data_IF_936042428080
#
_entry.id   IF_936042428080
#
_cell.length_a   1.000
_cell.length_b   1.000
_cell.length_c   1.000
_cell.angle_alpha   90.00
_cell.angle_beta   90.00
_cell.angle_gamma   90.00
#
_symmetry.space_group_name_H-M   'P 1'
#
loop_
_entity.id
_entity.type
_entity.pdbx_description
1 polymer ?
#
# COMPACT_ATOMS: atom_id res chain seq x y z
N UNK A 1 28.39 19.00 3.25
CA UNK A 1 28.67 20.04 2.45
C UNK A 1 29.86 19.09 1.26
N UNK A 2 29.81 19.26 0.04
CA UNK A 2 30.77 18.69 -0.77
C UNK A 2 32.15 19.52 -0.29
N UNK A 3 33.10 18.95 -0.92
CA UNK A 3 34.59 19.36 -0.69
C UNK A 3 34.72 20.78 -1.36
N UNK A 4 34.17 21.23 -2.07
CA UNK A 4 34.15 22.97 -3.37
C UNK A 4 32.53 23.64 -2.30
N UNK A 5 31.96 23.03 -1.57
CA UNK A 5 30.67 23.54 -1.59
C UNK A 5 29.22 23.69 -2.50
N UNK A 6 29.69 22.79 -3.89
CA UNK A 6 28.30 22.91 -4.92
C UNK A 6 27.41 21.64 -4.43
N UNK A 7 26.25 21.72 -5.29
CA UNK A 7 25.64 20.46 -4.65
C UNK A 7 25.61 20.15 -6.01
N UNK A 8 24.94 18.62 -5.75
CA UNK A 8 24.27 18.02 -7.32
C UNK A 8 23.72 19.01 -8.47
N UNK A 9 23.02 19.62 -8.31
CA UNK A 9 22.51 19.94 -9.69
C UNK A 9 23.55 21.04 -9.60
N UNK A 10 24.40 21.53 -9.10
CA UNK A 10 25.22 22.68 -9.67
C UNK A 10 26.46 21.85 -10.65
N UNK A 11 26.49 20.45 -10.30
CA UNK A 11 27.89 19.91 -10.88
C UNK A 11 26.84 18.72 -12.57
N UNK A 12 25.21 19.30 -12.64
CA UNK A 12 24.70 18.46 -13.36
C UNK A 12 24.87 19.47 -14.34
N UNK A 13 25.27 18.76 -16.13
CA UNK A 13 25.05 18.94 -17.42
C UNK A 13 23.76 19.26 -17.84
N UNK A 14 23.42 20.37 -18.07
CA UNK A 14 22.59 21.02 -18.44
C UNK A 14 22.17 21.31 -19.89
N UNK A 15 21.42 21.11 -20.73
CA UNK A 15 21.21 21.58 -22.05
C UNK A 15 21.50 22.86 -22.29
N UNK A 16 20.86 23.75 -21.60
CA UNK A 16 21.02 25.45 -21.88
C UNK A 16 20.98 25.80 -20.60
N UNK A 17 21.97 26.83 -20.52
CA UNK A 17 22.51 28.14 -19.40
C UNK A 17 20.89 28.26 -18.85
N UNK A 18 19.95 28.51 -19.50
CA UNK A 18 18.35 29.01 -19.05
C UNK A 18 17.57 27.48 -18.15
N UNK A 19 17.44 26.87 -18.87
CA UNK A 19 17.31 25.16 -18.10
C UNK A 19 17.85 25.14 -17.16
N UNK A 20 19.51 25.76 -16.09
CA UNK A 20 20.14 25.46 -15.25
C UNK A 20 19.61 26.36 -14.54
N UNK A 21 19.69 27.78 -14.81
CA UNK A 21 18.80 28.53 -14.02
C UNK A 21 17.66 28.67 -13.24
N UNK A 22 16.98 27.91 -14.33
CA UNK A 22 15.55 27.12 -13.21
C UNK A 22 15.78 26.61 -12.74
N UNK A 23 16.49 25.38 -12.64
CA UNK A 23 16.73 24.22 -11.73
C UNK A 23 17.50 24.38 -10.78
N UNK A 24 18.53 25.24 -11.08
CA UNK A 24 18.78 26.25 -9.59
C UNK A 24 18.70 26.92 -8.83
N UNK A 25 17.47 27.62 -8.88
CA UNK A 25 16.08 28.54 -8.30
C UNK A 25 15.07 27.88 -8.08
N UNK A 26 14.49 26.65 -8.78
CA UNK A 26 13.52 25.61 -8.52
C UNK A 26 13.29 25.28 -7.07
N UNK A 27 12.35 26.02 -6.09
CA UNK A 27 11.64 25.35 -4.97
C UNK A 27 13.08 25.98 -3.71
N UNK A 28 14.04 26.44 -4.21
CA UNK A 28 15.29 26.13 -3.12
C UNK A 28 15.63 27.82 -2.81
N UNK A 29 15.21 28.16 -1.57
CA UNK A 29 15.74 29.94 -1.09
C UNK A 29 17.00 29.50 -0.38
N UNK A 30 17.71 30.95 0.12
CA UNK A 30 18.77 31.22 0.74
C UNK A 30 18.17 31.07 2.08
N UNK A 31 16.83 31.20 2.36
CA UNK A 31 16.03 31.21 3.60
C UNK A 31 15.68 29.76 4.12
N UNK A 32 15.99 28.42 3.19
CA UNK A 32 15.46 26.92 3.08
C UNK A 32 16.73 26.88 4.31
N UNK A 33 16.35 26.32 5.70
CA UNK A 33 16.90 25.71 6.86
C UNK A 33 16.78 23.94 6.92
N UNK A 34 16.90 23.72 8.23
CA UNK A 34 16.46 22.34 8.49
C UNK A 34 15.17 22.14 8.77
N UNK A 35 14.41 23.62 8.95
CA UNK A 35 13.22 23.11 9.53
C UNK A 35 12.40 22.96 8.35
N UNK A 36 12.83 23.40 6.89
CA UNK A 36 11.89 23.78 5.85
C UNK A 36 11.41 22.27 5.40
N UNK A 37 10.42 21.86 4.75
CA UNK A 37 9.99 20.66 4.60
C UNK A 37 10.02 20.47 2.97
N UNK A 38 11.08 19.32 2.76
CA UNK A 38 11.32 18.44 1.67
C UNK A 38 10.30 17.57 1.54
N UNK A 39 10.37 17.81 -0.14
CA UNK A 39 9.19 16.31 -0.83
C UNK A 39 10.34 15.13 -0.87
N UNK A 40 9.83 14.22 -0.10
CA UNK A 40 10.77 12.73 -0.34
C UNK A 40 9.89 11.86 -1.34
N UNK A 41 10.66 11.22 -2.33
CA UNK A 41 9.80 10.44 -2.96
C UNK A 41 10.43 8.80 -3.25
N UNK A 42 9.94 8.12 -3.53
CA UNK A 42 10.94 6.42 -3.34
C UNK A 42 10.86 6.32 -5.01
N UNK A 43 12.09 5.56 -5.21
CA UNK A 43 12.23 5.25 -6.67
C UNK A 43 11.50 4.00 -6.79
N UNK A 44 10.68 4.23 -8.11
CA UNK A 44 9.71 3.05 -8.44
C UNK A 44 10.10 1.71 -8.73
N UNK A 45 11.63 1.70 -9.13
CA UNK A 45 11.95 0.28 -9.23
C UNK A 45 12.26 -0.45 -8.37
N UNK A 46 11.41 -1.98 -7.92
CA UNK A 46 11.95 -2.66 -7.16
C UNK A 46 13.22 -3.24 -6.78
N UNK A 47 13.93 -3.38 -7.88
CA UNK A 47 15.13 -3.40 -6.82
C UNK A 47 15.96 -1.91 -6.26
N UNK A 48 15.76 -0.74 -6.53
CA UNK A 48 16.31 0.05 -6.42
C UNK A 48 15.32 0.65 -4.56
N UNK A 49 14.24 0.75 -4.60
CA UNK A 49 13.57 1.57 -3.97
C UNK A 49 14.05 2.54 -2.85
N UNK A 50 15.06 3.10 -3.30
CA UNK A 50 15.96 4.41 -2.49
C UNK A 50 14.76 5.19 -2.71
N UNK A 51 14.70 6.52 -1.66
CA UNK A 51 14.29 7.56 -1.01
C UNK A 51 15.28 8.85 -1.08
N UNK A 52 15.05 9.63 -1.99
CA UNK A 52 15.48 10.82 -2.63
C UNK A 52 14.75 11.85 -2.08
N UNK A 53 15.02 13.31 -1.86
CA UNK A 53 14.42 14.64 -2.08
C UNK A 53 14.31 15.26 -3.50
N UNK A 54 12.81 15.47 -4.16
CA UNK A 54 12.64 16.23 -5.43
C UNK A 54 12.47 17.62 -4.78
N UNK A 55 13.13 18.93 -5.38
CA UNK A 55 12.71 20.06 -5.41
C UNK A 55 11.89 20.42 -6.04
N UNK A 56 11.25 20.11 -7.59
CA UNK A 56 9.75 20.11 -8.15
C UNK A 56 8.95 19.14 -8.21
N UNK A 57 8.31 19.08 -7.01
CA UNK A 57 7.26 17.87 -6.59
C UNK A 57 5.98 18.16 -8.37
N UNK A 58 5.49 19.28 -8.89
CA UNK A 58 4.70 19.95 -10.08
C UNK A 58 5.21 19.11 -10.89
N UNK A 59 6.30 19.01 -10.88
CA UNK A 59 7.41 18.53 -12.33
C UNK A 59 6.82 16.83 -12.67
N UNK A 60 6.57 16.27 -11.52
CA UNK A 60 6.52 14.91 -11.39
C UNK A 60 5.21 14.58 -11.84
N UNK A 61 5.36 14.41 -13.07
CA UNK A 61 4.32 13.78 -13.81
C UNK A 61 3.93 12.46 -14.37
N UNK A 62 4.85 11.53 -13.64
CA UNK A 62 5.27 9.94 -14.09
C UNK A 62 5.90 9.59 -12.66
N UNK A 63 5.59 7.99 -12.53
CA UNK A 63 6.36 7.51 -11.05
C UNK A 63 7.91 7.62 -10.82
N UNK A 64 8.36 8.11 -9.82
CA UNK A 64 9.56 8.39 -9.65
C UNK A 64 10.47 7.18 -10.00
N UNK A 65 11.45 7.63 -10.58
CA UNK A 65 12.62 6.53 -11.14
C UNK A 65 13.99 7.56 -10.78
N UNK A 66 14.85 7.23 -9.78
CA UNK A 66 16.14 7.63 -9.19
C UNK A 66 16.56 8.19 -10.29
N UNK A 67 17.77 9.14 -10.23
CA UNK A 67 18.77 9.86 -11.31
C UNK A 67 19.51 8.36 -11.75
N UNK A 68 20.06 7.87 -10.74
CA UNK A 68 21.37 6.63 -11.13
C UNK A 68 20.98 5.63 -11.85
N UNK A 69 19.30 5.36 -11.49
CA UNK A 69 19.05 4.31 -12.61
C UNK A 69 18.35 4.78 -13.82
N UNK A 70 18.16 5.64 -13.99
CA UNK A 70 18.01 6.38 -15.15
C UNK A 70 19.09 6.13 -16.00
N UNK A 71 20.12 6.36 -15.89
CA UNK A 71 21.70 5.97 -16.38
C UNK A 71 22.50 4.79 -16.24
N UNK A 72 21.31 3.68 -16.13
CA UNK A 72 21.87 2.63 -15.83
C UNK A 72 22.69 2.33 -14.94
N UNK A 73 23.25 3.07 -13.90
CA UNK A 73 23.81 3.05 -12.73
C UNK A 73 23.02 2.64 -11.61
N UNK A 74 23.93 2.18 -10.22
CA UNK A 74 23.56 1.68 -9.41
C UNK A 74 23.52 3.10 -8.22
N UNK A 75 22.49 2.94 -7.68
CA UNK A 75 22.35 3.94 -6.77
C UNK A 75 23.15 4.32 -5.30
N UNK A 76 24.10 4.82 -4.79
CA UNK A 76 24.94 4.83 -3.49
C UNK A 76 23.76 5.64 -2.76
N UNK A 77 23.45 4.27 -1.67
CA UNK A 77 22.38 3.91 -0.89
C UNK A 77 22.84 4.18 0.67
N UNK A 78 22.32 4.42 1.48
CA UNK A 78 22.66 4.14 3.00
C UNK A 78 21.37 3.66 3.60
N UNK A 79 21.58 2.45 4.17
CA UNK A 79 20.25 1.45 4.79
C UNK A 79 20.32 2.55 6.02
N UNK A 80 18.93 2.89 6.53
CA UNK A 80 18.26 2.95 7.92
C UNK A 80 18.70 1.21 8.88
N UNK A 81 19.61 1.79 10.36
CA UNK A 81 19.92 0.82 10.78
C UNK A 81 18.16 0.20 11.75
N UNK A 82 17.39 1.03 11.53
CA UNK A 82 15.87 0.78 12.62
C UNK A 82 15.18 0.30 11.86
N UNK A 83 14.80 1.43 10.32
CA UNK A 83 13.86 0.48 9.09
C UNK A 83 14.34 0.04 8.22
N UNK A 84 15.57 -0.43 7.87
CA UNK A 84 16.08 -0.84 6.67
C UNK A 84 15.53 -0.09 5.43
N UNK A 85 14.86 1.07 5.45
CA UNK A 85 14.90 2.22 4.35
C UNK A 85 15.81 2.71 3.95
N UNK A 86 16.28 2.39 2.74
CA UNK A 86 17.07 3.00 1.67
C UNK A 86 17.40 4.56 1.25
N UNK A 87 18.27 5.26 1.92
CA UNK A 87 18.42 6.76 1.22
C UNK A 87 19.42 7.05 0.19
N UNK A 88 19.15 7.63 -0.42
CA UNK A 88 20.23 7.75 -1.81
C UNK A 88 21.27 9.25 -0.78
N UNK A 89 21.99 8.49 -0.87
CA UNK A 89 22.98 9.64 -0.01
C UNK A 89 24.86 9.35 -0.97
N UNK A 90 25.05 10.39 -1.84
CA UNK A 90 26.24 10.25 -2.47
C UNK A 90 27.07 10.19 -1.84
N UNK A 91 28.50 9.18 -2.07
CA UNK A 91 29.38 9.04 -1.30
C UNK A 91 30.49 10.25 -1.11
N UNK A 92 30.36 10.98 -1.90
CA UNK A 92 31.51 12.48 -1.95
C UNK A 92 30.89 13.47 -0.68
N UNK A 93 29.56 12.97 -0.60
CA UNK A 93 28.58 13.96 0.63
C UNK A 93 28.36 13.18 1.96
N UNK A 94 29.71 11.32 1.77
CA UNK A 94 29.29 10.81 3.53
C UNK A 94 30.17 11.79 4.62
N UNK A 95 29.95 11.95 5.46
CA UNK A 95 31.07 11.71 6.87
C UNK A 95 31.56 10.44 6.95
N UNK A 96 32.97 10.94 7.03
CA UNK A 96 33.78 9.72 7.34
C UNK A 96 33.32 8.77 8.61
N UNK A 97 32.91 9.36 9.51
CA UNK A 97 32.26 8.90 10.49
C UNK A 97 30.22 8.49 11.13
N UNK A 98 30.43 7.81 10.17
CA UNK A 98 28.91 8.11 9.38
C UNK A 98 28.25 7.31 10.80
N UNK A 99 28.62 6.10 11.50
CA UNK A 99 27.91 5.57 12.46
C UNK A 99 26.70 4.63 12.00
N UNK A 100 26.00 4.32 13.26
CA UNK A 100 24.83 3.64 12.54
C UNK A 100 23.31 4.74 12.34
N UNK A 101 23.54 5.00 10.86
CA UNK A 101 22.12 5.93 10.06
C UNK A 101 21.22 5.48 10.30
N UNK A 102 20.10 6.12 10.47
CA UNK A 102 18.91 6.41 11.09
C UNK A 102 18.26 8.03 9.78
N UNK A 103 17.42 7.27 9.13
CA UNK A 103 16.55 7.80 8.32
C UNK A 103 15.33 8.53 8.89
N UNK A 104 15.19 9.92 8.21
CA UNK A 104 14.87 10.93 8.24
C UNK A 104 12.91 10.56 8.88
N UNK A 105 12.58 9.33 8.64
CA UNK A 105 11.32 9.09 8.60
C UNK A 105 10.97 8.26 10.36
N UNK A 106 12.58 7.68 10.77
CA UNK A 106 12.79 7.44 11.56
C UNK A 106 12.78 8.27 13.29
N UNK A 107 13.82 9.18 12.76
CA UNK A 107 13.84 10.28 13.83
C UNK A 107 12.64 11.17 13.92
N UNK A 108 11.84 11.60 12.86
CA UNK A 108 10.74 11.75 12.93
C UNK A 108 10.00 11.57 13.72
N UNK A 109 10.06 10.40 14.26
CA UNK A 109 8.99 9.42 14.31
C UNK A 109 7.83 8.97 14.08
N UNK A 110 7.92 8.91 12.36
CA UNK A 110 6.87 8.41 11.43
C UNK A 110 6.65 7.11 11.56
N UNK A 111 5.13 6.49 11.64
CA UNK A 111 5.14 5.34 11.62
C UNK A 111 4.99 4.36 10.35
N UNK A 112 6.14 3.36 10.30
CA UNK A 112 6.54 2.41 9.22
C UNK A 112 5.77 1.32 9.45
N UNK A 113 4.96 0.54 10.13
CA UNK A 113 4.25 -0.28 10.07
C UNK A 113 3.17 -0.22 8.85
N UNK A 114 3.78 -1.26 8.40
CA UNK A 114 2.19 -1.10 7.15
C UNK A 114 1.29 -2.81 7.36
N UNK A 115 0.01 -2.35 7.19
CA UNK A 115 -0.60 -3.71 7.32
C UNK A 115 -1.13 -4.36 5.89
N UNK A 116 -0.53 -5.67 5.95
CA UNK A 116 -0.80 -6.53 4.53
C UNK A 116 -1.59 -7.67 4.74
N UNK A 117 -1.45 -8.48 3.87
CA UNK A 117 -2.06 -9.88 3.71
C UNK A 117 -1.07 -11.02 2.86
N UNK A 118 -1.22 -12.46 3.57
CA UNK A 118 -0.82 -13.02 2.80
C UNK A 118 -0.45 -13.36 1.07
N UNK A 119 -1.44 -13.25 0.64
CA UNK A 119 -1.74 -13.00 -0.98
C UNK A 119 -1.06 -11.95 -1.54
N UNK A 120 -1.15 -10.86 -0.93
CA UNK A 120 0.27 -9.71 -1.09
C UNK A 120 1.53 -9.99 -1.28
N UNK A 121 1.90 -10.61 -0.04
CA UNK A 121 3.35 -11.13 0.64
C UNK A 121 3.45 -12.19 -0.85
N UNK A 122 2.59 -13.07 -1.47
CA UNK A 122 2.84 -14.24 -2.19
C UNK A 122 2.92 -13.92 -4.16
N UNK A 123 3.06 -12.36 -4.14
CA UNK A 123 2.59 -11.57 -5.88
C UNK A 123 4.31 -11.51 -5.74
N UNK A 124 4.72 -11.38 -4.76
CA UNK A 124 6.37 -10.99 -4.61
C UNK A 124 7.28 -11.98 -4.31
N UNK A 125 6.79 -13.18 -3.04
CA UNK A 125 7.81 -14.10 -2.45
C UNK A 125 6.98 -14.86 -3.15
N UNK A 126 7.64 -16.39 -2.56
CA UNK A 126 7.47 -17.44 -3.21
C UNK A 126 6.76 -18.25 -2.11
N UNK A 127 6.07 -19.47 -2.08
CA UNK A 127 5.00 -19.93 -1.44
C UNK A 127 5.34 -21.05 -0.51
N UNK A 128 6.43 -20.58 -0.77
CA UNK A 128 7.58 -21.80 0.31
C UNK A 128 7.13 -21.54 1.75
N UNK A 129 6.88 -20.80 1.89
CA UNK A 129 6.38 -19.74 3.65
C UNK A 129 5.13 -19.93 4.20
N UNK A 130 4.47 -20.49 3.47
CA UNK A 130 2.81 -20.54 3.40
C UNK A 130 2.58 -22.20 3.15
N UNK A 131 2.92 -22.87 2.61
CA UNK A 131 3.14 -24.52 1.96
C UNK A 131 3.88 -25.05 1.37
N UNK A 132 4.39 -25.93 1.94
CA UNK A 132 5.62 -27.00 1.45
C UNK A 132 4.89 -27.46 0.36
N UNK A 133 5.07 -28.01 -0.72
CA UNK A 133 4.61 -28.80 -1.79
C UNK A 133 5.71 -29.55 -2.44
N UNK A 134 5.74 -30.26 -1.99
CA UNK A 134 7.08 -31.62 -2.37
C UNK A 134 7.04 -32.23 -3.86
N UNK A 135 7.84 -31.92 -4.99
CA UNK A 135 7.42 -32.44 -6.31
C UNK A 135 6.08 -31.62 -6.73
N UNK A 136 5.52 -30.55 -6.47
CA UNK A 136 4.76 -30.08 -6.84
C UNK A 136 2.93 -30.94 -6.90
N UNK A 137 2.99 -31.83 -5.79
CA UNK A 137 1.75 -32.25 -5.43
C UNK A 137 0.46 -32.03 -5.46
N UNK A 138 0.51 -30.31 -5.27
CA UNK A 138 -0.65 -29.61 -5.47
C UNK A 138 -0.02 -28.76 -6.56
N UNK A 139 -0.52 -28.57 -7.85
CA UNK A 139 -0.06 -27.82 -9.08
C UNK A 139 -0.73 -26.30 -9.16
N UNK A 140 -1.63 -26.12 -8.49
CA UNK A 140 -2.29 -25.12 -8.48
C UNK A 140 -2.79 -24.33 -7.10
N UNK A 141 -1.39 -24.42 -6.09
CA UNK A 141 -2.22 -24.26 -4.34
C UNK A 141 -3.18 -22.57 -4.09
N UNK A 142 -3.93 -22.44 -3.51
CA UNK A 142 -4.40 -21.14 -3.14
C UNK A 142 -5.87 -20.45 -3.96
N UNK A 143 -5.79 -21.44 -4.53
CA UNK A 143 -7.17 -21.29 -5.74
C UNK A 143 -8.58 -21.54 -4.61
N UNK A 144 -9.75 -21.03 -5.15
CA UNK A 144 -11.11 -20.98 -4.78
C UNK A 144 -11.69 -21.83 -4.90
N UNK A 145 -10.95 -23.37 -4.80
CA UNK A 145 -11.28 -24.78 -4.39
C UNK A 145 -11.60 -25.16 -3.21
N UNK A 146 -12.78 -26.42 -3.15
CA UNK A 146 -12.59 -26.74 -1.56
C UNK A 146 -11.49 -27.96 -1.06
N UNK A 147 -10.82 -27.65 -0.17
CA UNK A 147 -9.89 -28.79 -0.01
C UNK A 147 -9.67 -30.72 -0.71
N UNK A 148 -11.57 -30.77 -0.53
CA UNK A 148 -11.67 -31.73 -1.38
C UNK A 148 -11.49 -31.93 -2.89
N UNK A 149 -12.01 -31.02 -3.16
CA UNK A 149 -11.71 -31.04 -4.82
C UNK A 149 -9.84 -31.02 -4.86
N UNK A 150 -9.51 -30.61 -4.25
CA UNK A 150 -7.78 -30.14 -4.17
C UNK A 150 -7.05 -31.89 -3.95
N UNK A 151 -7.50 -31.96 -3.08
CA UNK A 151 -6.70 -33.76 -2.50
C UNK A 151 -7.54 -34.29 -3.65
N UNK A 152 -8.72 -34.47 -4.28
CA UNK A 152 -8.84 -35.34 -5.05
C UNK A 152 -7.96 -35.16 -6.40
N UNK A 153 -7.66 -33.68 -6.82
CA UNK A 153 -7.06 -33.85 -7.90
C UNK A 153 -5.80 -33.90 -8.27
N UNK A 154 -5.34 -33.84 -6.85
CA UNK A 154 -3.61 -34.07 -6.50
C UNK A 154 -3.65 -35.88 -6.17
N UNK A 155 -4.40 -36.47 -6.20
CA UNK A 155 -3.90 -38.29 -5.43
C UNK A 155 -3.98 -37.69 -3.96
N UNK A 156 -4.41 -38.91 -3.56
CA UNK A 156 -4.58 -39.18 -2.08
C UNK A 156 -3.12 -40.03 -1.39
N UNK A 157 -2.27 -40.03 -2.12
CA UNK A 157 -0.86 -41.52 -2.25
C UNK A 157 0.07 -40.02 -2.02
N UNK A 158 0.61 -40.14 -0.57
CA UNK A 158 2.06 -39.38 0.08
C UNK A 158 1.25 -37.85 0.49
N UNK A 159 0.19 -37.61 0.07
CA UNK A 159 -0.26 -36.15 0.55
C UNK A 159 0.41 -35.50 1.57
N UNK A 160 -0.17 -36.17 2.66
CA UNK A 160 0.45 -35.62 4.03
C UNK A 160 1.98 -35.11 4.39
N UNK A 161 3.03 -36.27 3.28
CA UNK A 161 4.30 -36.47 3.09
C UNK A 161 4.75 -35.48 2.93
N UNK A 162 4.03 -35.04 1.68
CA UNK A 162 4.87 -34.13 0.43
C UNK A 162 4.06 -32.57 0.81
N UNK A 163 2.69 -32.33 1.62
CA UNK A 163 2.21 -31.36 1.78
C UNK A 163 1.59 -30.82 3.20
N UNK A 164 3.21 -29.72 3.73
CA UNK A 164 2.39 -29.06 4.73
C UNK A 164 2.32 -27.56 4.66
N UNK A 165 1.06 -27.34 5.42
CA UNK A 165 0.94 -26.34 5.21
C UNK A 165 1.49 -25.18 6.42
N UNK A 166 2.16 -24.11 6.58
CA UNK A 166 2.72 -23.55 6.99
C UNK A 166 4.03 -23.88 7.80
N UNK A 167 4.86 -24.41 7.18
CA UNK A 167 6.24 -24.97 7.51
C UNK A 167 7.16 -24.68 7.90
N UNK A 168 7.62 -24.60 9.56
CA UNK A 168 8.25 -24.15 10.47
C UNK A 168 9.77 -23.70 9.39
N UNK A 169 10.47 -24.94 9.04
CA UNK A 169 11.91 -24.77 8.09
C UNK A 169 12.08 -23.88 6.76
N UNK A 170 10.99 -23.24 6.59
CA UNK A 170 11.16 -22.20 5.11
C UNK A 170 10.69 -20.85 5.61
N UNK A 171 11.44 -20.47 6.45
CA UNK A 171 11.66 -18.97 6.69
C UNK A 171 12.44 -18.14 5.93
N UNK A 172 11.96 -18.08 4.45
CA UNK A 172 12.68 -17.52 3.53
C UNK A 172 12.76 -16.00 4.06
N UNK A 173 13.37 -15.24 3.19
CA UNK A 173 13.45 -13.57 3.26
C UNK A 173 12.09 -13.30 2.53
N UNK A 174 10.99 -12.76 3.28
CA UNK A 174 9.85 -12.23 2.68
C UNK A 174 10.12 -11.06 2.14
N UNK A 175 9.50 -10.21 1.25
CA UNK A 175 9.38 -9.10 0.63
C UNK A 175 7.89 -8.76 0.37
N UNK A 176 7.63 -7.21 0.54
CA UNK A 176 6.47 -6.54 0.08
C UNK A 176 6.71 -4.95 -0.46
N UNK A 177 6.23 -5.13 -1.71
CA UNK A 177 6.71 -3.66 -2.74
C UNK A 177 8.28 -3.97 -2.57
N UNK A 178 8.76 -5.09 -2.85
CA UNK A 178 10.71 -4.97 -3.07
C UNK A 178 11.05 -4.99 -1.83
N UNK A 179 10.36 -4.64 -1.05
CA UNK A 179 11.46 -4.28 0.63
C UNK A 179 11.34 -5.69 1.51
N UNK A 180 12.28 -5.91 2.29
CA UNK A 180 12.46 -7.07 3.50
C UNK A 180 10.84 -6.87 4.40
N UNK A 181 10.52 -7.89 4.87
CA UNK A 181 9.69 -7.82 6.19
C UNK A 181 10.44 -8.40 7.18
N UNK A 182 10.23 -7.65 8.19
CA UNK A 182 11.26 -7.73 9.51
C UNK A 182 10.98 -8.88 10.55
N UNK A 183 9.25 -8.72 10.96
CA UNK A 183 8.50 -9.49 11.65
C UNK A 183 8.02 -10.55 10.93
N UNK A 184 8.62 -11.46 9.88
CA UNK A 184 8.30 -12.38 9.07
C UNK A 184 8.37 -13.55 9.98
N UNK A 185 8.84 -13.79 11.29
CA UNK A 185 8.78 -14.98 12.32
C UNK A 185 7.30 -14.57 12.87
N UNK A 186 7.43 -13.41 13.39
CA UNK A 186 5.80 -13.17 14.12
C UNK A 186 4.60 -13.24 13.22
N UNK A 187 5.06 -12.80 12.08
CA UNK A 187 3.36 -12.95 11.09
C UNK A 187 3.04 -14.34 10.40
N UNK A 188 4.42 -15.38 10.89
CA UNK A 188 3.46 -16.67 10.15
C UNK A 188 3.25 -17.40 11.44
N UNK A 189 3.95 -16.80 12.95
CA UNK A 189 3.57 -17.63 13.79
C UNK A 189 1.91 -17.17 14.18
N UNK A 190 1.63 -15.81 13.99
CA UNK A 190 0.30 -15.22 14.08
C UNK A 190 -0.27 -15.66 12.85
N UNK A 191 -0.23 -16.09 11.91
CA UNK A 191 -0.59 -16.97 10.28
C UNK A 191 -1.54 -18.49 11.35
N UNK A 192 -0.42 -19.11 12.01
CA UNK A 192 -0.31 -20.38 12.29
C UNK A 192 -1.58 -20.71 13.37
N UNK A 193 -1.22 -19.63 14.36
CA UNK A 193 -1.92 -19.88 16.10
C UNK A 193 -3.59 -19.43 15.41
N UNK A 194 -3.89 -18.21 14.21
CA UNK A 194 -5.24 -18.24 13.58
C UNK A 194 -5.77 -19.29 13.15
N UNK A 195 -4.92 -20.12 12.10
CA UNK A 195 -5.47 -21.44 11.39
C UNK A 195 -5.40 -22.56 12.72
N UNK A 196 -4.66 -22.82 13.43
CA UNK A 196 -5.07 -24.01 14.79
C UNK A 196 -6.47 -23.05 15.44
N UNK A 197 -6.62 -22.15 15.89
CA UNK A 197 -7.48 -21.53 16.43
C UNK A 197 -9.07 -21.45 15.91
N UNK A 198 -9.24 -21.83 14.60
CA UNK A 198 -10.06 -22.06 13.57
C UNK A 198 -10.33 -19.92 13.24
N UNK A 199 -9.63 -19.30 13.89
CA UNK A 199 -10.40 -18.17 14.04
C UNK A 199 -10.00 -17.32 12.76
N UNK A 200 -11.00 -16.67 11.65
CA UNK A 200 -10.69 -15.66 10.99
C UNK A 200 -11.14 -14.42 11.17
N UNK A 201 -10.21 -13.84 10.98
CA UNK A 201 -10.59 -12.05 11.28
C UNK A 201 -11.81 -11.76 11.39
N UNK A 202 -12.47 -11.14 11.73
CA UNK A 202 -13.71 -10.49 11.91
C UNK A 202 -13.16 -8.57 12.14
N UNK A 203 -14.07 -8.19 11.78
CA UNK A 203 -14.14 -7.14 11.27
C UNK A 203 -15.39 -6.09 12.09
N UNK A 204 -15.71 -5.39 12.58
CA UNK A 204 -17.18 -4.58 13.17
C UNK A 204 -17.62 -3.47 12.02
N UNK A 205 -19.03 -3.53 11.62
CA UNK A 205 -19.50 -2.62 10.98
C UNK A 205 -19.83 -1.45 11.43
N UNK A 206 -19.34 -0.11 11.07
CA UNK A 206 -19.11 1.02 11.65
C UNK A 206 -20.49 1.45 11.62
N UNK A 207 -21.63 1.17 11.24
CA UNK A 207 -22.90 1.44 11.06
C UNK A 207 -23.74 0.66 12.59
N UNK A 208 -23.87 -0.84 12.14
CA UNK A 208 -24.46 -1.30 13.23
C UNK A 208 -24.01 -1.89 14.48
N UNK A 209 -22.80 -1.24 14.38
CA UNK A 209 -21.49 -2.25 15.26
C UNK A 209 -21.47 -3.56 15.83
N UNK A 210 -22.15 -4.35 14.77
CA UNK A 210 -22.09 -6.20 15.13
C UNK A 210 -21.19 -6.18 14.34
N UNK A 211 -20.42 -7.56 14.81
CA UNK A 211 -18.93 -8.25 13.80
C UNK A 211 -19.50 -8.99 12.71
N UNK A 212 -18.69 -9.07 11.77
CA UNK A 212 -18.67 -9.72 10.82
C UNK A 212 -17.21 -9.70 9.83
N UNK A 213 -16.93 -11.20 8.96
CA UNK A 213 -16.43 -11.77 8.86
C UNK A 213 -15.23 -10.29 8.09
N UNK A 214 -14.39 -9.99 8.35
CA UNK A 214 -13.72 -9.15 7.33
C UNK A 214 -13.62 -8.75 5.66
N UNK A 215 -13.72 -10.00 5.43
CA UNK A 215 -14.42 -9.96 3.77
C UNK A 215 -15.79 -9.26 3.01
N UNK A 216 -16.57 -9.71 4.83
CA UNK A 216 -18.46 -8.95 4.16
C UNK A 216 -18.34 -7.58 4.67
N UNK A 217 -17.33 -7.46 4.87
CA UNK A 217 -17.11 -5.81 5.32
C UNK A 217 -16.77 -4.57 3.90
N UNK A 218 -17.51 -4.00 3.76
CA UNK A 218 -17.70 -3.33 1.83
C UNK A 218 -17.22 -1.90 2.81
N UNK A 219 -16.42 -1.00 1.75
CA UNK A 219 -16.25 0.34 2.32
C UNK A 219 -17.76 1.11 2.09
N UNK A 220 -17.73 1.91 2.72
CA UNK A 220 -18.79 2.83 2.87
C UNK A 220 -19.27 3.77 1.38
N UNK A 221 -18.10 4.45 1.16
CA UNK A 221 -18.32 5.25 0.08
C UNK A 221 -17.45 5.30 -1.07
N UNK A 222 -16.43 4.21 -1.03
CA UNK A 222 -14.93 4.21 -1.79
C UNK A 222 -14.05 5.27 -2.46
N UNK A 223 -14.59 6.50 -1.15
CA UNK A 223 -13.41 7.84 -1.96
C UNK A 223 -12.35 7.70 -0.66
N UNK A 224 -11.41 7.95 -1.81
CA UNK A 224 -9.63 7.86 -0.75
C UNK A 224 -10.21 9.16 0.16
N UNK A 225 -9.40 8.41 1.33
CA UNK A 225 -9.33 9.06 2.67
C UNK A 225 -10.41 8.65 3.72
N UNK A 226 -11.69 8.06 3.16
CA UNK A 226 -12.88 7.54 4.15
C UNK A 226 -12.24 5.59 4.10
N UNK A 227 -11.75 5.72 5.33
CA UNK A 227 -11.37 4.12 6.00
C UNK A 227 -12.72 3.76 6.58
N UNK A 228 -13.86 3.90 6.17
CA UNK A 228 -15.28 2.93 7.31
C UNK A 228 -15.72 2.27 6.43
N UNK A 229 -15.71 1.24 7.31
CA UNK A 229 -16.43 0.10 6.74
C UNK A 229 -17.66 -0.72 7.10
N UNK A 230 -18.57 -1.33 6.30
CA UNK A 230 -19.57 -1.26 6.51
C UNK A 230 -20.33 -2.60 6.15
N UNK A 231 -21.27 -3.36 6.71
CA UNK A 231 -22.54 -4.96 6.58
C UNK A 231 -22.68 -4.32 4.61
N UNK A 232 -22.79 -5.48 4.08
CA UNK A 232 -23.76 -5.40 3.17
C UNK A 232 -25.37 -4.92 3.38
N UNK A 233 -25.68 -5.24 4.85
CA UNK A 233 -27.03 -4.98 4.83
C UNK A 233 -27.59 -3.08 5.42
N UNK A 234 -26.59 -2.59 6.15
CA UNK A 234 -26.13 -1.44 6.86
C UNK A 234 -26.14 -0.59 5.17
N UNK A 235 -25.00 -0.96 4.31
CA UNK A 235 -25.24 -0.16 3.34
C UNK A 235 -26.66 -0.11 2.52
N UNK A 236 -26.70 -1.45 2.24
CA UNK A 236 -28.41 -1.45 1.46
C UNK A 236 -29.64 -0.52 2.19
N UNK A 237 -29.69 -0.98 3.52
CA UNK A 237 -30.59 0.44 4.14
C UNK A 237 -29.98 1.88 4.01
N UNK A 238 -28.68 2.16 3.88
CA UNK A 238 -28.66 3.77 3.97
C UNK A 238 -28.97 4.24 2.71
N UNK A 239 -28.28 3.49 1.79
CA UNK A 239 -28.64 4.09 0.22
C UNK A 239 -29.86 3.66 -0.41
N UNK A 240 -30.75 2.93 0.46
CA UNK A 240 -31.95 1.97 -0.61
C UNK A 240 -33.26 2.67 0.42
N UNK A 241 -32.53 4.21 1.49
CA UNK A 241 -33.67 5.26 2.12
C UNK A 241 -34.45 5.69 0.68
N UNK A 242 -34.20 6.37 -0.20
CA UNK A 242 -34.50 6.82 -2.06
C UNK A 242 -35.01 5.59 -2.53
N UNK A 243 -35.93 5.42 -3.03
CA UNK A 243 -36.90 5.28 -3.78
C UNK A 243 -37.79 5.16 -4.20
N UNK A 244 -38.21 4.91 -5.54
CA UNK A 244 -39.77 5.52 -6.32
C UNK A 244 -40.44 5.66 -5.54
N UNK A 245 -41.41 6.86 -5.49
CA UNK A 245 -42.73 7.05 -4.61
C UNK A 245 -42.28 6.89 -2.93
N UNK A 246 -41.14 7.02 -2.71
CA UNK A 246 -40.69 7.17 -1.29
C UNK A 246 -40.57 8.52 -0.85
N UNK A 247 -40.44 9.00 0.26
CA UNK A 247 -40.09 10.49 0.90
C UNK A 247 -38.52 9.95 0.46
N UNK A 248 -38.18 11.47 -0.07
CA UNK A 248 -37.06 12.05 -0.64
C UNK A 248 -35.86 11.94 0.95
N UNK A 249 -34.57 11.69 0.51
CA UNK A 249 -33.72 11.46 2.05
C UNK A 249 -32.58 12.25 1.06
N UNK A 250 -32.32 13.15 1.27
CA UNK A 250 -31.04 14.27 0.61
C UNK A 250 -29.63 13.43 1.40
N UNK A 251 -30.07 13.03 2.64
CA UNK A 251 -28.72 12.86 3.39
C UNK A 251 -27.82 11.59 3.44
N UNK A 252 -29.16 10.18 2.66
CA UNK A 252 -29.08 9.31 2.20
C UNK A 252 -28.43 8.94 0.78
N UNK A 253 -28.12 10.00 0.15
CA UNK A 253 -27.07 10.47 -1.32
C UNK A 253 -25.56 10.53 -0.88
N UNK A 254 -25.34 11.10 0.68
CA UNK A 254 -24.16 10.91 0.53
C UNK A 254 -23.09 9.64 2.00
N UNK A 255 -22.12 9.76 1.94
CA UNK A 255 -21.86 8.72 2.56
C UNK A 255 -22.10 9.39 4.39
N UNK A 256 -22.39 8.45 4.97
CA UNK A 256 -22.79 8.45 6.84
C UNK A 256 -21.73 9.12 7.29
N UNK A 257 -20.47 8.69 7.15
CA UNK A 257 -19.11 9.22 7.82
C UNK A 257 -18.55 10.38 7.36
N UNK A 258 -18.39 10.61 5.96
CA UNK A 258 -17.17 11.52 5.09
C UNK A 258 -18.31 12.80 4.66
N UNK A 259 -19.67 12.44 4.17
CA UNK A 259 -20.79 12.91 4.05
C UNK A 259 -20.34 13.56 2.39
N UNK A 260 -19.33 13.13 1.77
CA UNK A 260 -19.00 13.25 0.39
C UNK A 260 -20.24 11.95 -0.44
N UNK A 261 -20.27 12.63 -1.58
CA UNK A 261 -21.38 11.45 -2.72
C UNK A 261 -20.16 10.25 -3.02
N UNK A 262 -20.68 9.31 -2.99
CA UNK A 262 -20.07 7.50 -2.97
C UNK A 262 -19.41 7.17 -4.31
N UNK A 263 -18.84 6.71 -4.81
CA UNK A 263 -17.47 6.23 -6.21
C UNK A 263 -19.23 5.61 -6.92
N UNK A 264 -19.19 5.76 -7.48
CA UNK A 264 -20.07 4.96 -8.85
C UNK A 264 -19.95 3.21 -8.85
N UNK A 265 -18.44 3.59 -9.04
CA UNK A 265 -18.14 2.16 -9.35
C UNK A 265 -17.96 1.14 -8.12
N UNK A 266 -18.19 1.42 -7.01
CA UNK A 266 -18.05 0.76 -5.76
C UNK A 266 -19.91 0.51 -5.30
N UNK A 267 -20.76 1.32 -6.00
CA UNK A 267 -21.99 1.09 -5.75
C UNK A 267 -22.41 0.20 -6.67
N UNK A 268 -22.34 0.24 -7.74
CA UNK A 268 -22.75 -0.65 -9.03
C UNK A 268 -21.86 -2.04 -8.70
N UNK A 269 -20.83 -2.36 -8.07
CA UNK A 269 -20.39 -3.57 -8.28
C UNK A 269 -21.14 -4.27 -6.95
N UNK A 270 -22.00 -3.63 -5.99
CA UNK A 270 -22.42 -4.08 -4.88
C UNK A 270 -24.57 -4.06 -5.07
N UNK A 271 -24.11 -3.50 -6.39
CA UNK A 271 -26.33 -3.67 -6.40
C UNK A 271 -27.02 -2.22 -5.97
N UNK A 272 -26.34 -1.44 -5.36
CA UNK A 272 -26.84 -0.43 -4.35
C UNK A 272 -26.85 1.12 -5.66
N UNK A 273 -27.66 0.61 -6.30
CA UNK A 273 -28.27 2.23 -7.29
C UNK A 273 -28.99 3.29 -6.99
N UNK A 274 -28.67 4.10 -5.94
CA UNK A 274 -28.12 5.37 -6.24
C UNK A 274 -28.75 6.70 -7.54
N UNK A 275 -28.43 5.37 -8.78
CA UNK A 275 -28.37 5.94 -9.77
C UNK A 275 -29.60 4.95 -10.76
N UNK A 276 -30.66 4.33 -9.71
CA UNK A 276 -31.97 3.91 -10.24
C UNK A 276 -33.04 5.09 -10.01
N UNK A 277 -32.66 6.09 -9.27
CA UNK A 277 -33.92 7.05 -8.85
C UNK A 277 -33.16 8.36 -10.55
N UNK A 278 -34.22 8.67 -11.52
CA UNK A 278 -33.72 9.35 -12.66
C UNK A 278 -34.08 10.60 -11.95
N UNK A 279 -33.76 11.62 -12.48
CA UNK A 279 -33.52 13.09 -12.09
C UNK A 279 -33.11 13.70 -10.43
N UNK A 280 -32.66 12.43 -9.63
CA UNK A 280 -32.33 12.85 -8.85
C UNK A 280 -31.70 14.21 -8.46
N UNK A 281 -30.71 14.35 -9.22
CA UNK A 281 -29.44 15.55 -9.65
C UNK A 281 -30.58 16.89 -9.57
N UNK A 282 -31.42 16.88 -10.26
CA UNK A 282 -32.45 18.01 -10.60
C UNK A 282 -33.49 18.33 -9.46
N UNK A 283 -33.82 17.06 -8.56
CA UNK A 283 -34.42 17.48 -7.26
C UNK A 283 -33.33 17.81 -5.83
N UNK A 284 -31.91 17.56 -5.90
CA UNK A 284 -31.54 17.75 -5.33
C UNK A 284 -31.05 19.49 -5.25
N UNK A 285 -31.00 20.10 -6.65
CA UNK A 285 -30.79 21.31 -6.72
C UNK A 285 -31.96 21.97 -6.84
N UNK A 286 -33.02 21.67 -6.47
CA UNK A 286 -34.67 22.53 -6.23
C UNK A 286 -34.73 22.37 -4.89
N UNK A 287 -34.77 20.99 -4.00
CA UNK A 287 -34.91 21.06 -2.97
C UNK A 287 -33.63 21.99 -1.69
N UNK A 288 -32.76 22.74 -2.20
CA UNK A 288 -31.45 23.33 -1.86
C UNK A 288 -30.71 24.56 -2.76
#
# INVERSE_FOLDING_TARGET
MCVDGKCGKCLWTHATPEARQEAITAHVTKQDDEMTQATWVECSLRTCRAQYVIYSPAKLRIKPKCHYYREDGKAPVLQCSKCLNRVIWPEAYRPADMGDFKCYACTAGVETIVETNALKILRESNTDWLLLNDCNKILAPFTKRSLFKTISDAGREDFVEKVEPLPLASQGELTLHGKLIRNTPDIVAELRSRVIRRRTESGICSLCFVSFKKYNLIPSCGRTGCSQRVCKGCLAHWYGLNVAGGLFNSAALACPFCRRRPVAKTFAKHGFGIHAVSRLETAVKEAG
#
